data_IF_986499812429
#
_entry.id   IF_986499812429
#
_cell.length_a   1.000
_cell.length_b   1.000
_cell.length_c   1.000
_cell.angle_alpha   90.00
_cell.angle_beta   90.00
_cell.angle_gamma   90.00
#
_symmetry.space_group_name_H-M   'P 1'
#
loop_
_entity.id
_entity.type
_entity.pdbx_description
1 polymer ?
#
# COMPACT_ATOMS: atom_id res chain seq x y z
N UNK A 1 -12.23 2.46 -38.56
CA UNK A 1 -12.03 1.89 -36.95
C UNK A 1 -10.67 1.57 -36.65
N UNK A 2 -9.81 1.44 -36.22
CA UNK A 2 -8.24 1.55 -36.06
C UNK A 2 -8.24 0.05 -34.88
N UNK A 3 -8.09 -0.81 -35.01
CA UNK A 3 -7.72 -2.15 -34.12
C UNK A 3 -6.58 -1.60 -33.68
N UNK A 4 -6.60 -1.39 -32.72
CA UNK A 4 -5.47 -0.82 -31.86
C UNK A 4 -5.17 -2.22 -31.23
N UNK A 5 -4.32 -2.70 -31.91
CA UNK A 5 -3.05 -4.21 -31.42
C UNK A 5 -2.82 -4.01 -30.34
N UNK A 6 -2.57 -4.42 -29.15
CA UNK A 6 -2.02 -3.89 -28.14
C UNK A 6 -0.58 -3.95 -28.24
N UNK A 7 0.21 -2.68 -27.63
CA UNK A 7 1.60 -2.49 -28.52
C UNK A 7 3.04 -3.42 -27.43
N UNK A 8 2.04 -4.15 -26.77
CA UNK A 8 3.06 -5.57 -25.88
C UNK A 8 2.52 -6.70 -26.18
N UNK A 9 1.37 -6.93 -27.31
CA UNK A 9 1.03 -8.15 -28.17
C UNK A 9 2.81 -8.80 -28.50
N UNK A 10 2.68 -10.17 -28.14
CA UNK A 10 3.67 -10.85 -28.47
C UNK A 10 5.42 -10.41 -27.95
N UNK A 11 5.10 -10.05 -26.55
CA UNK A 11 6.86 -9.64 -25.77
C UNK A 11 7.56 -11.04 -25.32
N UNK A 12 8.69 -11.51 -25.59
CA UNK A 12 9.30 -11.99 -25.04
C UNK A 12 10.12 -12.09 -23.83
N UNK A 13 10.02 -12.87 -22.34
CA UNK A 13 10.60 -12.58 -21.45
C UNK A 13 11.73 -12.13 -21.56
N UNK A 14 12.34 -13.15 -22.18
CA UNK A 14 14.46 -13.33 -22.59
C UNK A 14 14.47 -12.01 -22.81
N UNK A 15 13.99 -11.19 -23.67
CA UNK A 15 14.08 -9.90 -24.53
C UNK A 15 13.60 -8.70 -23.41
N UNK A 16 13.29 -8.75 -22.90
CA UNK A 16 12.37 -7.92 -21.99
C UNK A 16 13.80 -7.92 -20.43
N UNK A 17 14.10 -9.08 -20.09
CA UNK A 17 14.81 -9.25 -19.05
C UNK A 17 16.57 -8.78 -19.76
N UNK A 18 16.92 -8.90 -20.48
CA UNK A 18 18.14 -8.38 -21.47
C UNK A 18 17.54 -6.53 -21.58
N UNK A 19 16.96 -6.35 -22.05
CA UNK A 19 16.34 -5.00 -21.93
C UNK A 19 16.22 -4.02 -20.36
N UNK A 20 16.03 -4.43 -19.64
CA UNK A 20 15.92 -4.36 -18.30
C UNK A 20 17.54 -4.43 -17.62
N UNK A 21 18.80 -4.41 -18.36
CA UNK A 21 19.99 -3.72 -18.17
C UNK A 21 20.69 -2.80 -18.13
N UNK A 22 19.52 -2.06 -19.07
CA UNK A 22 19.44 -0.50 -19.48
C UNK A 22 19.51 0.59 -17.81
N UNK A 23 18.81 -0.38 -16.90
CA UNK A 23 18.48 0.53 -15.58
C UNK A 23 19.66 0.89 -14.84
N UNK A 24 21.12 -0.08 -15.55
CA UNK A 24 22.33 0.34 -14.83
C UNK A 24 22.96 1.30 -15.55
N UNK A 25 22.71 1.88 -16.91
CA UNK A 25 23.26 2.95 -17.25
C UNK A 25 23.42 4.46 -16.78
N UNK A 26 24.05 4.93 -16.74
CA UNK A 26 24.22 6.85 -16.05
C UNK A 26 24.95 7.16 -17.63
N UNK A 27 23.68 8.64 -17.75
CA UNK A 27 22.93 8.84 -17.29
C UNK A 27 21.62 7.82 -17.44
N UNK A 28 20.57 7.81 -16.37
CA UNK A 28 19.39 6.95 -16.59
C UNK A 28 18.70 8.05 -17.42
N UNK A 29 17.94 7.35 -18.02
CA UNK A 29 16.62 7.75 -19.15
C UNK A 29 15.32 6.94 -19.02
N UNK A 30 14.67 8.28 -17.97
CA UNK A 30 13.47 7.39 -17.52
C UNK A 30 12.16 7.57 -18.15
N UNK A 31 12.53 7.94 -19.60
CA UNK A 31 11.31 7.29 -20.51
C UNK A 31 11.74 5.70 -21.42
N UNK A 32 12.68 5.76 -20.77
CA UNK A 32 13.16 4.42 -21.89
C UNK A 32 12.98 3.41 -20.57
N UNK A 33 13.54 3.78 -19.05
CA UNK A 33 13.38 2.95 -18.45
C UNK A 33 11.84 2.62 -17.86
N UNK A 34 10.72 3.64 -17.86
CA UNK A 34 8.98 3.39 -17.76
C UNK A 34 8.77 2.41 -18.89
N UNK A 35 9.15 2.16 -20.06
CA UNK A 35 8.52 1.44 -21.12
C UNK A 35 8.71 0.16 -20.38
N UNK A 36 10.36 -0.35 -19.95
CA UNK A 36 10.91 -1.57 -19.88
C UNK A 36 10.21 -2.01 -18.67
N UNK A 37 10.26 -1.03 -17.60
CA UNK A 37 8.61 -1.54 -16.32
C UNK A 37 7.69 -2.00 -16.73
N UNK A 38 7.03 -1.35 -17.56
CA UNK A 38 5.34 -1.89 -18.23
C UNK A 38 5.44 -3.23 -18.70
N UNK A 39 6.41 -3.49 -19.53
CA UNK A 39 6.95 -4.53 -20.27
C UNK A 39 6.75 -5.56 -19.22
N UNK A 40 7.79 -5.57 -18.42
CA UNK A 40 8.12 -6.54 -16.93
C UNK A 40 6.61 -6.48 -16.30
N UNK A 41 5.84 -5.79 -15.88
CA UNK A 41 4.66 -5.89 -14.88
C UNK A 41 3.65 -6.15 -16.11
N UNK A 42 3.70 -5.76 -17.36
CA UNK A 42 2.85 -6.50 -18.00
C UNK A 42 2.64 -8.00 -18.60
N UNK A 43 4.22 -8.20 -18.60
CA UNK A 43 4.59 -10.24 -18.53
C UNK A 43 3.85 -10.22 -17.16
N UNK A 44 4.04 -10.14 -16.15
CA UNK A 44 3.89 -10.48 -14.63
C UNK A 44 2.30 -10.64 -14.66
N UNK A 45 1.72 -9.77 -15.27
CA UNK A 45 0.02 -9.62 -14.95
C UNK A 45 -0.42 -10.55 -16.12
N UNK A 46 0.15 -10.98 -17.31
CA UNK A 46 -0.16 -12.16 -18.08
C UNK A 46 -0.11 -13.26 -17.32
N UNK A 47 0.26 -13.39 -16.46
CA UNK A 47 0.68 -15.04 -15.50
C UNK A 47 2.40 -15.48 -15.97
N UNK A 48 3.08 -14.64 -16.27
CA UNK A 48 4.42 -15.24 -16.91
C UNK A 48 5.01 -15.57 -15.69
N UNK A 49 5.82 -16.41 -15.74
CA UNK A 49 6.52 -17.30 -14.54
C UNK A 49 7.75 -16.66 -14.72
N UNK A 50 8.41 -15.92 -13.52
CA UNK A 50 9.53 -14.83 -13.31
C UNK A 50 10.35 -16.71 -12.04
N UNK A 51 11.15 -17.18 -12.78
CA UNK A 51 12.10 -17.49 -11.70
C UNK A 51 12.92 -16.65 -10.47
N UNK A 52 13.05 -17.50 -9.69
CA UNK A 52 14.10 -16.47 -8.11
C UNK A 52 15.14 -15.46 -9.40
N UNK A 53 15.99 -16.31 -9.32
CA UNK A 53 17.44 -16.04 -9.83
C UNK A 53 16.91 -14.66 -10.99
N UNK A 54 16.35 -14.50 -11.94
CA UNK A 54 15.92 -13.71 -13.13
C UNK A 54 15.08 -12.89 -12.52
N UNK A 55 14.08 -12.81 -11.51
CA UNK A 55 13.45 -11.88 -10.90
C UNK A 55 14.00 -11.08 -9.71
N UNK A 56 15.11 -11.56 -9.29
CA UNK A 56 15.98 -11.01 -7.99
C UNK A 56 17.23 -9.88 -9.42
N UNK A 57 17.25 -10.31 -9.88
CA UNK A 57 18.75 -9.70 -10.91
C UNK A 57 17.89 -8.23 -11.39
N UNK A 58 16.70 -8.67 -12.07
CA UNK A 58 16.12 -7.79 -12.56
C UNK A 58 15.28 -6.51 -11.66
N UNK A 59 15.06 -6.93 -10.22
CA UNK A 59 14.88 -6.35 -8.63
C UNK A 59 16.13 -5.45 -9.09
N UNK A 60 17.23 -6.07 -9.01
CA UNK A 60 18.46 -5.37 -8.16
C UNK A 60 18.69 -4.19 -9.32
N UNK A 61 18.69 -4.59 -10.69
CA UNK A 61 18.84 -3.63 -11.59
C UNK A 61 18.38 -2.55 -11.47
N UNK A 62 16.45 -2.47 -11.20
CA UNK A 62 15.79 -1.68 -10.94
C UNK A 62 15.99 -0.59 -9.80
N UNK A 63 16.34 -1.48 -8.27
CA UNK A 63 16.99 -0.83 -7.93
C UNK A 63 17.82 0.78 -7.90
N UNK A 64 18.10 0.59 -9.02
CA UNK A 64 19.12 1.79 -9.45
C UNK A 64 18.40 2.96 -10.13
N UNK A 65 17.10 2.55 -10.32
CA UNK A 65 16.18 3.52 -11.06
C UNK A 65 15.66 4.76 -9.96
N UNK A 66 16.18 4.18 -8.45
CA UNK A 66 15.97 5.44 -7.20
C UNK A 66 16.69 6.31 -6.86
N UNK A 67 18.23 6.31 -8.08
CA UNK A 67 18.81 7.69 -8.42
C UNK A 67 18.12 8.66 -9.18
N UNK A 68 17.07 8.43 -9.85
CA UNK A 68 16.62 9.53 -10.64
C UNK A 68 15.43 10.62 -9.65
N UNK A 69 15.30 11.57 -10.27
CA UNK A 69 14.26 12.30 -9.29
C UNK A 69 12.65 12.23 -10.56
N UNK A 70 12.53 11.67 -11.05
CA UNK A 70 11.32 11.64 -12.32
C UNK A 70 10.43 10.96 -11.89
N UNK A 71 9.25 11.95 -10.94
CA UNK A 71 8.05 11.33 -10.25
C UNK A 71 7.35 9.86 -10.78
N UNK A 72 7.10 10.04 -11.89
CA UNK A 72 6.58 8.73 -12.74
C UNK A 72 7.37 7.77 -12.86
N UNK A 73 8.66 7.54 -13.14
CA UNK A 73 9.65 6.55 -12.86
C UNK A 73 9.49 6.15 -11.41
N UNK A 74 9.59 6.76 -10.11
CA UNK A 74 9.74 6.73 -8.74
C UNK A 74 8.35 5.77 -8.48
N UNK A 75 7.19 6.41 -8.54
CA UNK A 75 5.84 5.42 -8.76
C UNK A 75 5.87 4.18 -9.63
N UNK A 76 6.89 3.84 -10.39
CA UNK A 76 6.32 2.84 -11.44
C UNK A 76 7.90 1.74 -10.68
N UNK A 77 8.73 2.12 -10.27
CA UNK A 77 9.59 1.23 -8.95
C UNK A 77 8.54 0.96 -7.77
N UNK A 78 7.79 2.01 -7.40
CA UNK A 78 7.29 1.02 -6.00
C UNK A 78 5.83 -0.16 -6.25
N UNK A 79 5.43 0.16 -7.63
CA UNK A 79 4.72 -0.81 -7.75
C UNK A 79 5.18 -2.12 -8.55
N UNK A 80 6.59 -2.19 -9.09
CA UNK A 80 7.53 -2.99 -9.75
C UNK A 80 7.43 -4.03 -8.02
N UNK A 81 7.89 -3.49 -7.04
CA UNK A 81 8.66 -3.85 -6.18
C UNK A 81 7.35 -4.39 -5.17
N UNK A 82 6.39 -4.01 -5.46
CA UNK A 82 5.43 -4.78 -4.83
C UNK A 82 4.72 -6.03 -5.33
N UNK A 83 4.83 -6.02 -6.88
CA UNK A 83 4.60 -7.23 -7.74
C UNK A 83 6.01 -8.50 -7.86
N UNK A 84 7.08 -8.09 -7.46
CA UNK A 84 8.37 -9.10 -7.83
C UNK A 84 8.33 -9.21 -6.03
N UNK A 85 8.39 -8.41 -4.98
CA UNK A 85 8.49 -9.20 -3.63
C UNK A 85 8.68 -10.24 -3.55
N UNK A 86 7.30 -11.69 -3.98
CA UNK A 86 7.79 -12.68 -3.46
C UNK A 86 8.19 -14.13 -4.13
N UNK A 87 9.04 -13.38 -5.24
CA UNK A 87 9.38 -13.59 -6.23
C UNK A 87 11.10 -13.73 -6.29
N UNK A 88 11.37 -12.42 -5.89
CA UNK A 88 13.01 -12.44 -5.40
C UNK A 88 13.09 -12.35 -4.43
N UNK A 89 14.73 -12.50 -4.20
CA UNK A 89 15.45 -12.36 -3.14
C UNK A 89 15.69 -11.22 -2.66
N UNK A 90 16.39 -11.34 -1.22
CA UNK A 90 17.26 -10.47 -0.66
C UNK A 90 16.17 -8.44 -1.08
N UNK A 91 14.72 -8.38 -1.28
CA UNK A 91 14.32 -7.68 -1.23
C UNK A 91 14.53 -6.59 -0.70
N UNK A 92 14.81 -6.98 1.01
CA UNK A 92 14.97 -5.99 1.94
C UNK A 92 16.03 -4.58 1.64
N UNK A 93 16.80 -4.93 0.35
CA UNK A 93 18.08 -3.94 -0.10
C UNK A 93 16.97 -1.94 -0.65
N UNK A 94 15.60 -2.52 -0.71
CA UNK A 94 15.30 -1.26 -0.92
C UNK A 94 14.95 -0.43 0.20
N UNK A 95 14.89 -0.76 1.54
CA UNK A 95 14.35 -0.16 2.26
C UNK A 95 14.99 0.74 2.87
N UNK A 96 16.34 1.36 2.73
CA UNK A 96 16.86 2.91 2.74
C UNK A 96 16.08 3.55 2.17
N UNK A 97 16.20 3.28 0.55
CA UNK A 97 15.35 4.44 -0.15
C UNK A 97 14.15 4.53 0.21
N UNK A 98 13.07 3.80 0.36
CA UNK A 98 11.69 3.49 0.48
C UNK A 98 11.42 4.43 2.28
N UNK A 99 12.70 4.20 3.20
CA UNK A 99 12.59 4.81 4.26
C UNK A 99 12.48 6.71 4.00
N UNK A 100 13.47 6.51 3.31
CA UNK A 100 14.04 8.47 2.67
C UNK A 100 12.51 8.99 2.03
N UNK A 101 12.14 8.04 1.54
CA UNK A 101 10.88 8.78 0.45
C UNK A 101 9.19 8.35 1.73
N UNK A 102 9.67 7.93 2.17
CA UNK A 102 8.56 8.03 3.32
C UNK A 102 8.78 9.14 4.31
N UNK A 103 9.87 9.50 5.38
CA UNK A 103 10.60 10.60 5.63
C UNK A 103 10.75 11.77 4.99
N UNK A 104 10.80 11.89 3.73
CA UNK A 104 11.33 12.81 3.27
C UNK A 104 9.87 14.21 2.89
N UNK A 105 10.29 15.12 2.59
CA UNK A 105 9.54 16.58 2.63
C UNK A 105 8.33 16.12 1.32
N UNK A 106 8.82 15.85 0.21
CA UNK A 106 7.85 15.32 -0.59
C UNK A 106 6.49 14.07 -0.79
N UNK A 107 5.46 15.06 -0.07
CA UNK A 107 4.31 14.58 0.46
C UNK A 107 4.04 13.48 -1.23
N UNK A 108 4.11 13.39 -1.88
CA UNK A 108 3.59 12.71 -3.07
C UNK A 108 4.22 11.21 -3.44
N UNK A 109 5.24 10.89 -2.63
CA UNK A 109 6.09 9.99 -2.39
C UNK A 109 5.59 8.66 -1.25
N UNK A 110 5.36 9.66 0.05
CA UNK A 110 5.18 9.40 1.16
C UNK A 110 4.33 7.91 1.11
N UNK A 111 2.99 7.95 0.88
CA UNK A 111 1.92 6.94 0.96
C UNK A 111 1.98 5.65 0.03
N UNK A 112 2.77 5.94 -1.19
CA UNK A 112 2.92 5.04 -2.11
C UNK A 112 4.05 4.19 -1.35
N UNK A 113 5.60 4.82 -0.87
CA UNK A 113 6.68 4.21 -0.41
C UNK A 113 6.10 3.36 1.30
N UNK A 114 5.20 3.70 2.02
CA UNK A 114 4.42 3.21 2.86
C UNK A 114 4.24 1.83 2.60
N UNK A 115 3.57 2.18 1.46
CA UNK A 115 2.56 0.25 1.03
C UNK A 115 3.99 -0.25 0.27
N UNK A 116 4.79 0.17 -0.07
CA UNK A 116 6.17 -0.84 -0.80
C UNK A 116 6.77 -1.26 0.55
N UNK A 117 6.84 -0.63 1.37
CA UNK A 117 7.90 -0.88 2.47
C UNK A 117 7.12 -2.23 3.62
N UNK A 118 5.82 -1.74 3.60
CA UNK A 118 5.37 -2.84 4.55
C UNK A 118 5.19 -4.08 3.36
N UNK A 119 5.20 -4.17 2.15
CA UNK A 119 5.39 -5.23 1.40
C UNK A 119 6.38 -6.19 1.24
N UNK A 120 7.09 -5.63 1.84
CA UNK A 120 8.62 -6.32 1.38
C UNK A 120 9.13 -6.40 3.07
N UNK A 121 8.62 -6.13 4.29
CA UNK A 121 8.66 -6.33 5.68
C UNK A 121 7.74 -7.13 6.39
N UNK A 122 8.57 -8.26 6.33
CA UNK A 122 8.15 -9.44 6.70
C UNK A 122 8.20 -9.95 8.54
N UNK A 123 7.17 -10.05 9.33
CA UNK A 123 6.97 -9.91 10.92
C UNK A 123 8.27 -10.52 11.63
N UNK A 124 9.32 -11.47 10.71
CA UNK A 124 10.23 -11.92 11.46
C UNK A 124 11.18 -10.86 11.39
N UNK A 125 11.42 -10.04 11.19
CA UNK A 125 12.49 -8.70 10.75
C UNK A 125 12.16 -7.54 11.59
N UNK A 126 12.41 -8.16 12.84
CA UNK A 126 11.67 -7.00 14.09
C UNK A 126 12.55 -5.46 14.47
N UNK A 127 13.88 -5.53 13.20
CA UNK A 127 14.87 -4.13 13.72
C UNK A 127 13.58 -3.19 12.74
N UNK A 128 13.59 -3.46 11.81
CA UNK A 128 12.90 -2.53 10.21
C UNK A 128 11.11 -2.00 11.30
N UNK A 129 10.52 -2.99 11.08
CA UNK A 129 9.24 -3.06 12.08
C UNK A 129 9.29 -2.11 13.56
N UNK A 130 10.21 -1.76 14.09
CA UNK A 130 10.30 -0.99 15.25
C UNK A 130 10.49 0.47 14.65
N UNK A 131 11.30 0.68 13.72
CA UNK A 131 11.29 1.93 12.91
C UNK A 131 10.41 3.13 12.56
N UNK A 132 9.43 1.76 11.48
CA UNK A 132 8.32 1.66 10.87
C UNK A 132 7.33 2.02 11.81
N UNK A 133 7.16 1.68 12.67
CA UNK A 133 5.92 1.62 14.13
C UNK A 133 6.25 2.72 14.88
N UNK A 134 7.46 3.17 15.32
CA UNK A 134 7.35 4.12 15.50
C UNK A 134 7.12 5.54 15.03
N UNK A 135 7.53 5.63 13.72
CA UNK A 135 6.77 6.74 12.40
C UNK A 135 5.59 6.88 12.46
N UNK A 136 4.87 5.31 12.55
CA UNK A 136 2.96 4.94 12.66
C UNK A 136 3.10 6.06 14.39
N UNK A 137 3.67 5.59 15.14
CA UNK A 137 3.58 6.21 16.63
C UNK A 137 3.38 7.23 16.56
N UNK A 138 4.63 8.06 15.89
CA UNK A 138 4.51 9.55 16.04
C UNK A 138 3.03 10.42 14.84
N UNK A 139 2.39 9.80 14.01
CA UNK A 139 1.94 10.69 12.93
C UNK A 139 0.56 10.54 12.99
N UNK A 140 -0.54 9.38 13.98
CA UNK A 140 -1.84 9.72 13.48
C UNK A 140 -2.23 9.40 12.14
N UNK A 141 -1.63 7.94 11.02
CA UNK A 141 -2.48 8.21 9.87
C UNK A 141 -2.78 6.82 9.74
N UNK A 142 -4.27 6.54 9.83
CA UNK A 142 -4.87 5.66 9.65
C UNK A 142 -5.35 4.70 8.59
N UNK A 143 -4.76 5.52 7.35
CA UNK A 143 -4.70 4.88 6.05
C UNK A 143 -3.83 3.44 5.93
N UNK A 144 -2.33 3.16 6.46
CA UNK A 144 -2.34 2.50 6.44
C UNK A 144 -2.64 1.00 7.45
N UNK A 145 -3.94 1.06 8.40
CA UNK A 145 -4.33 0.05 8.95
C UNK A 145 -5.50 -0.69 8.34
N UNK A 146 -6.01 0.42 7.34
CA UNK A 146 -6.66 -0.81 6.59
C UNK A 146 -6.05 -1.88 5.85
N UNK A 147 -4.77 -2.14 4.86
CA UNK A 147 -4.51 -2.79 4.26
C UNK A 147 -3.80 -3.84 5.45
N UNK A 148 -3.39 -3.90 6.18
CA UNK A 148 -2.39 -5.07 7.32
C UNK A 148 -3.32 -5.38 8.52
N UNK A 149 -5.06 -5.13 8.22
CA UNK A 149 -5.75 -5.36 8.76
C UNK A 149 -6.08 -6.85 8.84
N UNK A 150 -6.17 -7.18 7.64
CA UNK A 150 -6.26 -8.94 7.38
C UNK A 150 -5.33 -9.76 7.16
N UNK A 151 -4.19 -9.51 8.08
CA UNK A 151 -3.34 -10.02 8.37
C UNK A 151 -2.58 -10.60 9.71
N UNK A 152 -2.81 -10.27 10.96
CA UNK A 152 -2.89 -10.81 12.38
C UNK A 152 -3.55 -10.20 13.39
N UNK A 153 -4.05 -11.47 13.68
CA UNK A 153 -5.47 -11.65 14.97
C UNK A 153 -4.93 -10.91 16.24
N UNK A 154 -3.79 -10.92 16.13
CA UNK A 154 -2.48 -10.70 17.86
C UNK A 154 -2.84 -8.77 17.61
N UNK A 155 -3.20 -7.99 17.23
CA UNK A 155 -2.57 -6.83 17.65
C UNK A 155 -3.88 -5.37 17.56
N UNK A 156 -5.08 -6.61 17.39
CA UNK A 156 -6.70 -5.73 17.86
C UNK A 156 -6.90 -4.70 18.65
N UNK A 157 -5.79 -4.81 19.63
CA UNK A 157 -6.26 -4.11 20.94
C UNK A 157 -6.24 -2.62 21.02
N UNK A 158 -4.85 -2.44 20.85
CA UNK A 158 -3.44 -1.64 20.48
C UNK A 158 -4.68 -0.85 18.81
N UNK A 159 -4.63 -1.21 18.56
CA UNK A 159 -5.39 -0.84 17.00
C UNK A 159 -7.00 -0.03 17.68
N UNK A 160 -7.62 -0.53 18.21
CA UNK A 160 -8.58 -0.13 19.11
C UNK A 160 -8.51 0.87 19.37
N UNK A 161 -7.55 1.49 20.43
CA UNK A 161 -7.01 2.57 20.99
C UNK A 161 -6.25 3.43 20.09
N UNK A 162 -5.68 3.23 18.88
CA UNK A 162 -5.52 4.17 18.19
C UNK A 162 -6.21 4.94 17.28
N UNK A 163 -7.39 3.49 16.80
CA UNK A 163 -8.36 4.40 15.98
C UNK A 163 -9.54 4.87 16.81
N UNK A 164 -9.55 4.90 18.61
CA UNK A 164 -10.72 5.91 19.04
C UNK A 164 -9.69 7.19 19.48
N UNK A 165 -8.87 7.33 19.33
CA UNK A 165 -8.30 8.43 19.54
C UNK A 165 -8.18 9.15 17.87
N UNK A 166 -8.38 8.68 17.27
CA UNK A 166 -7.85 9.62 16.39
C UNK A 166 -9.74 9.97 15.02
N UNK A 167 -10.19 8.81 15.92
CA UNK A 167 -11.87 9.38 15.64
C UNK A 167 -12.24 10.79 15.99
N UNK A 168 -12.11 11.16 17.18
CA UNK A 168 -11.92 12.53 18.16
C UNK A 168 -11.33 13.71 17.41
N UNK A 169 -9.74 13.36 17.56
CA UNK A 169 -8.61 14.23 17.25
C UNK A 169 -7.75 14.58 16.18
N UNK A 170 -8.73 13.62 14.90
CA UNK A 170 -7.71 14.14 13.95
C UNK A 170 -7.98 15.37 13.12
N UNK A 171 -6.72 15.48 13.14
CA UNK A 171 -6.81 17.53 12.53
C UNK A 171 -7.12 17.10 10.62
N UNK A 172 -7.73 16.14 10.28
CA UNK A 172 -7.77 16.32 8.93
C UNK A 172 -9.14 15.55 8.48
N UNK A 173 -10.16 15.72 7.87
CA UNK A 173 -10.99 15.32 7.37
C UNK A 173 -11.57 14.01 7.20
N UNK A 174 -10.48 13.60 6.11
CA UNK A 174 -10.15 12.72 5.32
C UNK A 174 -9.73 11.17 6.40
N UNK A 175 -8.88 11.67 7.29
CA UNK A 175 -8.39 10.72 8.38
C UNK A 175 -9.85 10.11 9.29
N UNK A 176 -11.00 10.93 10.02
CA UNK A 176 -11.54 11.00 10.70
C UNK A 176 -12.64 9.56 9.54
N UNK A 177 -12.92 9.75 7.87
CA UNK A 177 -13.48 8.54 7.73
C UNK A 177 -12.85 7.30 7.61
N UNK A 178 -11.76 7.43 6.91
CA UNK A 178 -10.71 6.19 7.03
C UNK A 178 -10.92 5.42 8.19
N UNK A 179 -10.84 6.21 9.36
CA UNK A 179 -10.54 5.55 11.12
C UNK A 179 -11.80 4.70 11.58
N UNK A 180 -13.02 5.71 11.00
CA UNK A 180 -14.25 5.11 11.49
C UNK A 180 -14.77 3.56 10.38
N UNK A 181 -14.09 3.38 9.43
CA UNK A 181 -14.09 2.51 8.34
C UNK A 181 -13.32 1.28 9.01
N UNK A 182 -11.85 1.45 9.30
CA UNK A 182 -11.21 0.80 10.21
C UNK A 182 -11.53 -0.17 11.23
N UNK A 183 -12.07 1.07 12.12
CA UNK A 183 -12.64 0.27 13.59
C UNK A 183 -14.09 -0.40 13.32
N UNK A 184 -14.89 -0.26 12.28
CA UNK A 184 -16.34 -0.81 11.73
C UNK A 184 -15.79 -2.08 11.35
N UNK A 185 -14.42 -2.47 10.58
CA UNK A 185 -13.99 -3.54 10.04
C UNK A 185 -13.55 -4.48 11.16
N UNK A 186 -12.76 -3.67 12.27
CA UNK A 186 -12.22 -4.42 13.34
C UNK A 186 -13.29 -5.33 14.44
N UNK A 187 -14.31 -4.91 14.37
CA UNK A 187 -15.77 -5.07 15.32
C UNK A 187 -16.72 -5.65 14.42
N UNK A 188 -17.07 -5.65 12.91
CA UNK A 188 -17.89 -6.47 12.44
C UNK A 188 -18.49 -7.77 12.82
N UNK A 189 -17.46 -8.27 12.89
CA UNK A 189 -17.92 -9.92 13.71
C UNK A 189 -19.12 -10.18 14.87
N UNK A 190 -18.68 -8.70 15.58
CA UNK A 190 -19.59 -8.37 17.36
C UNK A 190 -20.54 -6.96 17.23
N UNK A 191 -21.60 -7.62 16.91
CA UNK A 191 -22.79 -6.84 16.93
C UNK A 191 -23.15 -6.04 17.80
N UNK A 192 -22.63 -5.66 19.51
CA UNK A 192 -22.89 -5.37 20.20
C UNK A 192 -21.94 -4.15 20.03
N UNK A 193 -20.20 -4.42 19.99
CA UNK A 193 -19.51 -3.65 19.75
C UNK A 193 -19.45 -2.39 18.67
N UNK A 194 -20.18 -2.79 17.23
CA UNK A 194 -20.73 -1.91 16.19
C UNK A 194 -22.06 -0.87 16.50
N UNK A 195 -22.78 -1.71 17.55
CA UNK A 195 -23.73 -0.97 18.06
C UNK A 195 -23.94 0.16 18.88
N UNK A 196 -22.67 -0.39 19.71
CA UNK A 196 -21.78 0.73 20.91
C UNK A 196 -21.31 1.94 20.49
N UNK A 197 -20.52 1.27 19.04
CA UNK A 197 -19.78 2.38 18.27
C UNK A 197 -21.05 3.50 17.53
N UNK A 198 -21.99 3.09 16.67
CA UNK A 198 -22.83 3.48 16.37
C UNK A 198 -23.44 5.07 17.49
N UNK A 199 -23.92 4.53 18.69
CA UNK A 199 -24.39 5.31 19.82
C UNK A 199 -23.60 6.12 20.12
N UNK A 200 -22.33 5.94 20.16
CA UNK A 200 -21.32 7.24 20.79
C UNK A 200 -21.27 8.17 19.33
N UNK A 201 -21.07 7.39 18.04
CA UNK A 201 -20.45 8.65 16.91
C UNK A 201 -22.07 9.64 16.55
N UNK A 202 -23.19 9.01 16.77
CA UNK A 202 -24.46 9.27 17.12
C UNK A 202 -24.46 10.57 18.20
N UNK A 203 -24.10 10.42 19.19
CA UNK A 203 -24.25 11.12 20.43
C UNK A 203 -23.03 11.83 19.98
N UNK A 204 -21.57 11.90 19.81
CA UNK A 204 -20.57 12.61 19.96
C UNK A 204 -20.48 13.28 18.68
N UNK A 205 -21.17 13.29 17.88
CA UNK A 205 -21.36 14.47 16.47
C UNK A 205 -19.41 13.90 15.75
N UNK A 206 -19.71 13.91 14.23
CA UNK A 206 -18.72 13.52 13.50
C UNK A 206 -18.30 15.05 12.47
N UNK A 207 -16.88 15.16 12.20
CA UNK A 207 -16.29 16.59 11.64
C UNK A 207 -16.48 16.18 10.26
N UNK A 208 -16.65 14.90 9.48
CA UNK A 208 -15.96 14.33 8.56
C UNK A 208 -17.63 14.40 7.93
N UNK A 209 -17.79 14.80 6.36
CA UNK A 209 -19.54 14.17 5.69
C UNK A 209 -19.09 13.08 5.14
N UNK A 210 -17.78 12.29 4.69
CA UNK A 210 -18.00 11.11 4.36
C UNK A 210 -17.62 9.99 5.64
N UNK A 211 -17.53 10.49 6.83
CA UNK A 211 -17.65 9.38 8.14
C UNK A 211 -19.11 9.49 8.61
N UNK A 212 -19.82 10.59 8.21
CA UNK A 212 -21.32 10.39 8.48
C UNK A 212 -22.14 9.16 7.02
N UNK A 213 -21.55 9.70 5.84
CA UNK A 213 -22.18 8.74 5.30
C UNK A 213 -21.66 7.16 5.48
N UNK A 214 -20.64 6.88 5.74
CA UNK A 214 -20.07 5.60 6.14
C UNK A 214 -20.67 5.29 7.23
N UNK A 215 -21.27 5.80 8.75
CA UNK A 215 -22.24 5.73 9.53
C UNK A 215 -23.62 5.38 9.16
N UNK A 216 -23.87 6.16 8.03
CA UNK A 216 -25.22 5.86 7.71
C UNK A 216 -25.26 4.56 7.20
N UNK A 217 -24.66 4.23 6.35
CA UNK A 217 -24.52 2.69 5.50
C UNK A 217 -24.40 1.43 6.78
N UNK A 218 -23.34 1.55 7.64
CA UNK A 218 -22.78 0.92 8.84
C UNK A 218 -24.56 0.72 9.51
N UNK A 219 -25.11 1.67 9.94
CA UNK A 219 -26.26 1.44 10.37
C UNK A 219 -27.32 0.48 9.71
N UNK A 220 -27.76 1.24 8.09
CA UNK A 220 -28.45 0.25 7.32
C UNK A 220 -28.06 -1.25 7.40
N UNK A 221 -26.89 -1.22 7.53
CA UNK A 221 -26.39 -2.75 6.83
C UNK A 221 -26.99 -3.66 8.39
N UNK A 222 -26.73 -2.99 9.53
CA UNK A 222 -26.81 -3.35 10.90
C UNK A 222 -28.58 -3.81 10.97
N UNK A 223 -29.37 -2.65 10.58
CA UNK A 223 -30.68 -3.00 10.37
C UNK A 223 -31.14 -3.97 9.56
N UNK A 224 -30.03 -4.40 8.24
CA UNK A 224 -30.93 -5.37 7.72
C UNK A 224 -30.11 -6.87 7.98
N UNK A 225 -29.43 -7.00 9.11
CA UNK A 225 -29.01 -8.11 9.88
C UNK A 225 -29.79 -8.02 10.72
N UNK A 226 -30.29 -7.28 11.25
CA UNK A 226 -31.76 -7.34 12.62
C UNK A 226 -32.90 -7.64 11.98
N UNK A 227 -33.15 -7.57 10.60
CA UNK A 227 -34.59 -8.37 9.78
C UNK A 227 -34.67 -9.69 9.48
N UNK A 228 -33.02 -10.10 9.59
CA UNK A 228 -33.08 -11.53 8.57
C UNK A 228 -32.84 -12.82 9.41
N UNK A 229 -32.96 -12.17 10.56
CA UNK A 229 -32.28 -13.21 11.78
C UNK A 229 -33.41 -13.54 12.72
#
# INVERSE_FOLDING_TARGET
SGSGSNPFQNLEKSSVLQEARIFNETPINPRRCLHILTKILYLLNQGEHFGTTEATEAFFAMTRLFQSNDQTLRRMCYFTIKEMANISEDVIIVTSSLTKDMTGKEDVYRGPAIRALCRITDVSTSNTLGEVRRLFKMRKRLFFFFFHAESTSQKIPFLLTQTRTSTHTAPFLTSQYHALGLLYHLRKNDRLAVSKMLNKFTKSGLKSQFAYCMLIRIASKLLRESEEG
#
